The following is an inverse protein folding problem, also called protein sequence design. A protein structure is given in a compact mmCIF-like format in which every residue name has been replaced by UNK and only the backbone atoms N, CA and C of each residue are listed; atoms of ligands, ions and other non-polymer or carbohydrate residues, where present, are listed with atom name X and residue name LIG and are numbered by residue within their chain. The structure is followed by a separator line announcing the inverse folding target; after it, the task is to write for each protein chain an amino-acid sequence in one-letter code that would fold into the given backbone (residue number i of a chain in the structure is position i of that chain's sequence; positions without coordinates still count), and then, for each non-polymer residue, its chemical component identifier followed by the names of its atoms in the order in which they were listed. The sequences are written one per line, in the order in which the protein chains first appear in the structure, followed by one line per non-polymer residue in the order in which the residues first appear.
data_IF_572577129968
#
_entry.id   IF_572577129968
#
_cell.length_a   1.000
_cell.length_b   1.000
_cell.length_c   1.000
_cell.angle_alpha   90.00
_cell.angle_beta   90.00
_cell.angle_gamma   90.00
#
_symmetry.space_group_name_H-M   'P 1'
#
loop_
_entity.id
_entity.type
_entity.pdbx_description
1 polymer ?
#
# COMPACT_ATOMS: atom_id res chain seq x y z
N UNK A 1 -7.28 27.95 15.57
CA UNK A 1 -7.11 29.26 14.73
C UNK A 1 -8.52 29.16 14.75
N UNK A 2 -9.09 30.38 15.76
CA UNK A 2 -10.31 30.40 15.84
C UNK A 2 -11.21 31.75 15.16
N UNK A 3 -11.98 31.14 14.71
CA UNK A 3 -12.95 32.30 13.51
C UNK A 3 -14.15 32.18 14.41
N UNK A 4 -14.52 33.31 14.97
CA UNK A 4 -15.22 34.17 15.69
C UNK A 4 -15.83 34.93 14.43
N UNK A 5 -17.05 34.53 13.82
CA UNK A 5 -17.74 36.14 12.67
C UNK A 5 -19.17 35.70 13.85
N UNK A 6 -19.73 37.26 13.55
CA UNK A 6 -20.88 37.59 13.98
C UNK A 6 -22.19 37.16 13.76
N UNK A 7 -23.02 37.04 14.68
CA UNK A 7 -24.39 36.49 14.15
C UNK A 7 -24.80 37.76 14.03
N UNK A 8 -25.32 38.16 12.60
CA UNK A 8 -26.13 39.30 12.10
C UNK A 8 -28.04 38.31 12.22
N UNK A 9 -28.52 39.24 13.87
CA UNK A 9 -29.91 38.96 14.12
C UNK A 9 -30.46 39.94 13.34
N UNK A 10 -31.50 39.15 12.40
CA UNK A 10 -32.35 40.09 11.13
C UNK A 10 -33.66 39.57 11.99
N UNK A 11 -34.34 40.70 13.18
CA UNK A 11 -35.13 41.06 13.56
C UNK A 11 -36.44 41.36 12.25
N UNK A 12 -37.01 40.75 11.97
CA UNK A 12 -38.39 41.14 11.59
C UNK A 12 -39.52 41.39 12.21
N UNK A 13 -39.46 43.48 12.68
CA UNK A 13 -41.07 43.55 13.10
C UNK A 13 -41.75 44.00 12.33
N UNK A 14 -42.69 42.59 12.55
CA UNK A 14 -44.35 42.65 11.74
C UNK A 14 -45.07 43.71 12.24
N UNK A 15 -44.93 44.91 11.82
CA UNK A 15 -46.23 45.85 11.98
C UNK A 15 -47.43 45.27 11.33
N UNK A 16 -48.18 45.30 12.55
CA UNK A 16 -49.64 45.24 13.01
C UNK A 16 -50.27 46.37 12.32
N UNK A 17 -51.31 46.55 11.25
CA UNK A 17 -51.59 47.24 10.79
C UNK A 17 -52.95 48.08 11.64
N UNK A 18 -53.11 48.91 12.45
CA UNK A 18 -54.17 49.58 13.16
C UNK A 18 -55.48 49.72 12.55
N UNK A 19 -56.46 49.12 13.16
CA UNK A 19 -57.92 49.53 13.13
C UNK A 19 -58.16 51.15 13.58
N UNK A 20 -58.52 51.90 12.15
CA UNK A 20 -59.47 53.08 12.22
C UNK A 20 -60.34 52.54 11.52
N UNK A 21 -61.32 52.50 11.95
CA UNK A 21 -62.52 53.58 12.44
C UNK A 21 -63.24 54.40 11.96
N UNK A 22 -64.87 53.56 11.78
CA UNK A 22 -66.02 54.72 11.12
C UNK A 22 -66.02 55.78 10.28
N UNK A 23 -66.20 54.97 9.27
CA UNK A 23 -66.89 56.54 8.68
C UNK A 23 -68.32 55.54 7.89
N UNK A 24 -69.53 55.85 8.56
CA UNK A 24 -70.49 55.87 7.40
C UNK A 24 -70.82 56.59 6.13
N UNK A 25 -69.76 56.27 5.20
CA UNK A 25 -70.36 56.77 3.57
C UNK A 25 -71.67 56.09 3.35
N UNK A 26 -73.42 56.39 2.85
CA UNK A 26 -73.73 56.19 2.34
C UNK A 26 -73.46 54.96 1.15
N UNK A 27 -73.76 53.50 1.27
CA UNK A 27 -73.83 52.59 0.13
C UNK A 27 -75.17 53.39 -0.92
N UNK A 28 -74.07 53.84 -1.85
CA UNK A 28 -75.16 53.60 -3.22
C UNK A 28 -74.90 52.64 -3.42
N UNK A 29 -76.46 52.35 -4.02
CA UNK A 29 -76.86 50.57 -4.46
C UNK A 29 -75.61 50.29 -5.57
N UNK A 30 -74.92 49.59 -5.24
CA UNK A 30 -74.01 48.82 -6.43
C UNK A 30 -74.89 48.41 -7.23
N UNK A 31 -75.13 48.98 -8.40
CA UNK A 31 -75.70 48.19 -9.79
C UNK A 31 -75.09 47.03 -9.60
N UNK A 32 -76.13 45.72 -9.29
CA UNK A 32 -75.98 44.48 -9.96
C UNK A 32 -75.60 44.52 -11.24
N UNK A 33 -74.16 44.77 -11.62
CA UNK A 33 -73.36 44.27 -13.17
C UNK A 33 -74.19 42.86 -13.33
N UNK A 34 -74.82 42.70 -14.12
CA UNK A 34 -75.35 41.80 -14.68
C UNK A 34 -74.51 40.80 -14.91
N UNK A 35 -74.06 39.35 -14.09
CA UNK A 35 -72.87 39.09 -14.00
C UNK A 35 -73.00 38.39 -15.64
N UNK A 36 -71.50 38.78 -16.08
CA UNK A 36 -71.61 38.98 -17.67
C UNK A 36 -71.67 37.22 -17.81
N UNK A 37 -72.41 36.81 -18.71
CA UNK A 37 -72.85 35.35 -19.12
C UNK A 37 -71.64 34.52 -19.16
N UNK A 38 -71.21 33.34 -18.79
CA UNK A 38 -70.35 32.20 -19.14
C UNK A 38 -69.74 32.19 -21.04
N UNK A 39 -70.57 32.41 -21.80
CA UNK A 39 -70.05 32.14 -23.31
C UNK A 39 -69.53 33.51 -23.40
N UNK A 40 -69.76 34.76 -23.37
CA UNK A 40 -68.40 35.84 -23.51
C UNK A 40 -67.85 35.78 -22.36
N UNK A 41 -67.66 35.07 -21.14
CA UNK A 41 -66.27 35.21 -20.22
C UNK A 41 -65.24 34.29 -21.09
N UNK A 42 -66.04 33.44 -22.05
CA UNK A 42 -65.28 32.21 -22.96
C UNK A 42 -64.90 33.08 -23.99
N UNK A 43 -65.35 33.61 -24.93
CA UNK A 43 -64.52 34.28 -26.09
C UNK A 43 -63.97 35.49 -25.65
N UNK A 44 -64.29 36.27 -24.87
CA UNK A 44 -63.26 36.93 -23.96
C UNK A 44 -61.54 36.48 -23.76
N UNK A 45 -61.66 35.38 -23.16
CA UNK A 45 -61.26 34.43 -23.08
C UNK A 45 -59.79 34.11 -23.98
N UNK A 46 -61.08 33.94 -25.00
CA UNK A 46 -60.00 33.35 -26.26
C UNK A 46 -59.53 34.13 -27.24
N UNK A 47 -59.76 35.58 -26.76
CA UNK A 47 -59.48 36.95 -27.18
C UNK A 47 -57.75 37.26 -26.49
N UNK A 48 -57.72 37.42 -25.23
CA UNK A 48 -57.01 37.17 -24.37
C UNK A 48 -55.80 36.09 -24.55
N UNK A 49 -56.65 34.87 -24.68
CA UNK A 49 -54.91 33.92 -25.28
C UNK A 49 -54.42 34.14 -26.68
N UNK A 50 -55.02 34.89 -27.69
CA UNK A 50 -54.55 35.14 -28.69
C UNK A 50 -53.79 36.60 -29.03
N UNK A 51 -54.44 37.59 -27.97
CA UNK A 51 -53.40 38.59 -27.56
C UNK A 51 -51.93 38.12 -26.20
N UNK A 52 -51.98 36.91 -25.84
CA UNK A 52 -50.88 36.32 -25.06
C UNK A 52 -50.99 36.84 -23.66
N UNK A 53 -52.42 37.36 -23.31
CA UNK A 53 -52.73 38.02 -21.90
C UNK A 53 -52.95 36.60 -21.06
N UNK A 54 -52.26 35.85 -21.03
CA UNK A 54 -52.39 34.15 -20.24
C UNK A 54 -53.23 34.72 -19.07
N UNK A 55 -52.92 35.47 -18.05
CA UNK A 55 -53.65 35.53 -16.38
C UNK A 55 -54.62 36.06 -16.60
N UNK A 56 -54.92 37.02 -17.34
CA UNK A 56 -56.40 37.47 -17.91
C UNK A 56 -57.44 36.44 -18.26
N UNK A 57 -56.94 35.50 -19.59
CA UNK A 57 -57.48 34.53 -19.64
C UNK A 57 -57.78 33.62 -18.73
N UNK A 58 -57.23 33.44 -17.70
CA UNK A 58 -57.02 32.20 -16.68
C UNK A 58 -58.39 33.02 -15.59
N UNK A 59 -58.79 33.99 -15.19
CA UNK A 59 -59.58 34.67 -14.68
C UNK A 59 -60.83 34.47 -15.55
N UNK A 60 -60.67 34.85 -16.21
CA UNK A 60 -62.25 35.10 -17.51
C UNK A 60 -62.46 33.51 -17.27
N UNK A 61 -61.48 32.32 -17.24
CA UNK A 61 -61.99 31.22 -18.00
C UNK A 61 -62.78 30.63 -16.63
N UNK A 62 -61.79 30.78 -15.51
CA UNK A 62 -62.54 30.19 -13.99
C UNK A 62 -63.92 30.95 -14.07
N UNK A 63 -64.29 32.08 -14.03
CA UNK A 63 -65.36 32.58 -14.01
C UNK A 63 -66.44 32.01 -14.87
N UNK A 64 -65.94 31.88 -16.28
CA UNK A 64 -66.86 30.91 -17.15
C UNK A 64 -67.24 29.34 -16.67
N UNK A 65 -65.75 28.89 -16.09
CA UNK A 65 -66.63 27.56 -15.26
C UNK A 65 -67.60 27.40 -14.52
N UNK A 66 -67.01 28.52 -13.46
CA UNK A 66 -68.12 28.06 -12.51
C UNK A 66 -69.64 28.82 -12.87
N UNK A 67 -69.65 29.15 -13.72
CA UNK A 67 -71.06 29.04 -14.07
C UNK A 67 -71.64 28.30 -15.24
N UNK A 68 -70.30 27.30 -16.20
CA UNK A 68 -70.78 26.56 -16.84
C UNK A 68 -69.74 25.39 -16.64
N UNK A 69 -69.74 24.24 -15.99
CA UNK A 69 -68.85 23.53 -15.52
C UNK A 69 -68.69 22.13 -17.16
N UNK A 70 -69.61 22.09 -17.40
CA UNK A 70 -69.79 20.67 -18.48
C UNK A 70 -69.01 21.44 -19.90
N UNK A 71 -67.96 20.76 -20.11
CA UNK A 71 -67.46 21.11 -21.47
C UNK A 71 -68.08 20.26 -22.69
N UNK A 72 -67.76 20.33 -23.78
CA UNK A 72 -68.20 19.46 -24.83
C UNK A 72 -67.96 19.70 -26.42
N UNK A 73 -67.78 19.40 -27.59
CA UNK A 73 -68.04 19.85 -28.98
C UNK A 73 -69.06 20.61 -29.16
N UNK A 74 -70.29 20.83 -28.80
CA UNK A 74 -71.50 21.28 -29.28
C UNK A 74 -72.16 21.53 -27.46
N UNK A 75 -71.38 22.99 -27.34
CA UNK A 75 -72.88 23.34 -26.16
C UNK A 75 -73.94 24.69 -26.14
N UNK A 76 -74.89 24.69 -26.14
CA UNK A 76 -75.62 25.72 -26.50
C UNK A 76 -74.88 27.24 -25.70
N UNK A 77 -74.50 28.08 -26.34
CA UNK A 77 -74.26 29.04 -26.01
C UNK A 77 -75.40 30.66 -26.04
N UNK A 78 -75.08 31.41 -26.79
CA UNK A 78 -75.93 32.69 -27.32
C UNK A 78 -77.43 32.55 -27.97
N UNK A 79 -78.39 32.26 -27.65
CA UNK A 79 -79.39 32.39 -28.65
C UNK A 79 -79.67 30.57 -28.87
N UNK A 80 -79.33 30.82 -30.01
CA UNK A 80 -79.61 29.15 -30.88
C UNK A 80 -78.14 28.52 -31.22
N UNK A 81 -77.36 29.06 -30.86
CA UNK A 81 -75.92 29.11 -31.51
C UNK A 81 -75.37 27.98 -30.60
N UNK A 82 -74.53 26.91 -31.46
CA UNK A 82 -73.76 25.91 -30.57
C UNK A 82 -72.45 26.21 -30.88
N UNK A 83 -71.22 25.56 -29.59
CA UNK A 83 -69.94 26.21 -30.36
C UNK A 83 -69.20 24.72 -29.07
N UNK A 84 -68.03 24.73 -29.85
CA UNK A 84 -66.99 23.93 -28.88
C UNK A 84 -66.41 24.95 -27.61
N UNK A 85 -67.03 24.09 -26.24
CA UNK A 85 -66.40 24.70 -25.43
C UNK A 85 -65.46 24.04 -24.63
N UNK A 86 -64.03 24.06 -24.31
CA UNK A 86 -63.28 23.20 -23.77
C UNK A 86 -62.59 24.19 -23.20
N UNK A 87 -63.25 24.85 -22.15
CA UNK A 87 -62.47 25.67 -21.44
C UNK A 87 -61.34 25.13 -20.09
N UNK A 88 -61.22 23.97 -19.63
CA UNK A 88 -60.40 23.46 -19.25
C UNK A 88 -58.70 23.08 -20.49
N UNK A 89 -58.94 23.05 -21.39
CA UNK A 89 -57.91 22.57 -22.66
C UNK A 89 -57.26 24.19 -22.54
N UNK A 90 -57.70 25.24 -22.68
CA UNK A 90 -57.49 26.90 -22.82
C UNK A 90 -56.82 26.81 -21.15
N UNK A 91 -57.62 26.32 -20.06
CA UNK A 91 -56.60 26.41 -18.79
C UNK A 91 -55.20 25.94 -18.90
N UNK A 92 -55.19 24.83 -19.27
CA UNK A 92 -54.41 23.99 -19.32
C UNK A 92 -53.08 25.18 -20.19
N UNK A 93 -53.45 25.24 -21.43
CA UNK A 93 -52.46 25.84 -22.08
C UNK A 93 -52.30 27.48 -21.76
N UNK A 94 -52.77 28.34 -21.07
CA UNK A 94 -52.38 29.38 -20.14
C UNK A 94 -51.36 29.15 -19.00
N UNK A 95 -51.70 28.33 -18.02
CA UNK A 95 -50.88 27.54 -17.48
C UNK A 95 -49.77 27.05 -17.78
N UNK A 96 -49.13 26.57 -18.94
CA UNK A 96 -48.23 25.93 -19.69
C UNK A 96 -47.95 27.06 -20.44
N UNK A 97 -48.15 28.27 -20.42
CA UNK A 97 -47.08 29.54 -20.87
C UNK A 97 -46.71 30.32 -19.76
N UNK A 98 -47.43 30.29 -18.60
CA UNK A 98 -46.75 30.80 -17.72
C UNK A 98 -45.92 30.19 -17.17
N UNK A 99 -45.36 29.10 -17.33
CA UNK A 99 -44.28 28.36 -16.70
C UNK A 99 -45.34 27.10 -15.51
N UNK A 100 -46.19 27.04 -15.56
CA UNK A 100 -47.01 26.42 -14.53
C UNK A 100 -47.53 25.26 -14.65
N UNK A 101 -46.34 24.48 -15.17
CA UNK A 101 -46.71 23.09 -15.46
C UNK A 101 -47.68 22.02 -14.97
N UNK A 102 -47.20 21.78 -13.39
CA UNK A 102 -48.42 21.12 -12.77
C UNK A 102 -49.65 20.99 -12.78
N UNK A 103 -50.27 22.66 -13.19
CA UNK A 103 -51.55 23.30 -12.85
C UNK A 103 -52.25 22.64 -14.50
N UNK A 104 -50.98 22.79 -15.73
CA UNK A 104 -51.88 22.66 -17.04
C UNK A 104 -51.69 21.15 -16.83
N UNK A 105 -50.95 20.21 -16.71
CA UNK A 105 -50.99 18.89 -16.50
C UNK A 105 -52.54 18.93 -15.81
N UNK A 106 -52.62 18.58 -14.85
CA UNK A 106 -53.83 18.35 -14.26
C UNK A 106 -55.35 19.25 -14.92
N UNK A 107 -55.31 20.53 -16.22
CA UNK A 107 -56.09 20.92 -16.72
C UNK A 107 -56.47 20.09 -17.94
N UNK A 108 -55.53 19.45 -18.71
CA UNK A 108 -55.55 18.59 -19.84
C UNK A 108 -56.19 17.50 -19.55
N UNK A 109 -55.68 17.16 -18.74
CA UNK A 109 -56.22 15.69 -18.14
C UNK A 109 -57.56 15.58 -17.82
N UNK A 110 -58.26 16.92 -17.10
CA UNK A 110 -59.32 17.52 -16.93
C UNK A 110 -60.22 17.21 -17.81
N UNK A 111 -59.66 17.40 -19.17
CA UNK A 111 -60.30 17.43 -20.47
C UNK A 111 -60.33 16.52 -20.98
N UNK A 112 -59.30 15.92 -21.17
CA UNK A 112 -59.17 14.36 -21.57
C UNK A 112 -60.66 13.61 -21.12
N UNK A 113 -61.03 13.73 -19.95
CA UNK A 113 -62.28 13.22 -19.35
C UNK A 113 -63.64 13.49 -20.08
N UNK A 114 -63.57 14.44 -20.82
CA UNK A 114 -64.32 15.01 -22.11
C UNK A 114 -64.54 14.49 -23.36
N UNK A 115 -63.61 13.18 -23.38
CA UNK A 115 -63.36 13.14 -25.06
C UNK A 115 -63.46 13.73 -26.01
N UNK A 116 -62.58 15.01 -26.02
CA UNK A 116 -62.74 15.77 -26.54
C UNK A 116 -62.22 15.48 -28.56
N UNK A 117 -62.45 15.77 -29.50
CA UNK A 117 -62.47 14.88 -30.92
C UNK A 117 -61.45 15.89 -31.52
N UNK A 118 -60.54 15.87 -32.70
CA UNK A 118 -60.06 16.00 -33.53
C UNK A 118 -58.97 17.08 -33.08
N UNK A 119 -58.89 18.35 -33.42
CA UNK A 119 -57.97 18.95 -33.13
C UNK A 119 -57.85 19.26 -31.42
N UNK A 120 -57.96 19.56 -30.80
CA UNK A 120 -58.41 19.99 -29.56
C UNK A 120 -57.33 18.30 -28.49
N UNK A 121 -58.16 16.71 -28.63
CA UNK A 121 -57.45 15.62 -28.57
C UNK A 121 -55.78 15.61 -28.93
N UNK A 122 -55.59 16.13 -30.39
CA UNK A 122 -53.91 16.26 -30.76
C UNK A 122 -53.38 17.02 -30.02
N UNK A 123 -53.71 18.62 -29.66
CA UNK A 123 -53.25 19.35 -29.28
C UNK A 123 -52.98 19.20 -27.69
N UNK A 124 -53.47 18.91 -27.14
CA UNK A 124 -53.82 18.02 -25.65
C UNK A 124 -52.82 16.40 -25.48
N UNK A 125 -52.71 15.99 -26.44
CA UNK A 125 -51.31 15.01 -26.24
C UNK A 125 -49.83 15.46 -26.98
N UNK A 126 -50.58 16.54 -27.48
CA UNK A 126 -48.86 16.99 -27.37
C UNK A 126 -48.84 18.20 -26.41
N UNK A 127 -49.33 18.66 -25.59
CA UNK A 127 -48.67 19.78 -24.08
C UNK A 127 -48.35 18.30 -23.36
N UNK A 128 -49.39 16.97 -23.40
CA UNK A 128 -48.94 16.26 -22.30
C UNK A 128 -47.60 15.84 -22.57
N UNK A 129 -47.22 15.46 -24.12
CA UNK A 129 -45.64 15.02 -24.03
C UNK A 129 -44.50 16.06 -23.99
N UNK A 130 -44.82 17.03 -23.91
CA UNK A 130 -43.61 18.35 -23.53
C UNK A 130 -43.88 18.38 -22.12
N UNK A 131 -44.95 18.59 -21.51
CA UNK A 131 -45.01 18.37 -19.99
C UNK A 131 -44.09 17.39 -19.78
N UNK A 132 -44.41 16.08 -20.24
CA UNK A 132 -43.91 14.95 -20.03
C UNK A 132 -42.40 15.36 -19.78
N UNK A 133 -41.57 15.57 -20.76
CA UNK A 133 -39.83 16.25 -21.02
C UNK A 133 -39.80 17.11 -19.86
N UNK A 134 -40.72 18.25 -20.03
CA UNK A 134 -40.08 18.79 -18.93
C UNK A 134 -40.08 18.29 -17.57
N UNK A 135 -41.20 17.80 -17.03
CA UNK A 135 -40.92 16.44 -16.00
C UNK A 135 -39.36 15.65 -16.10
N UNK A 136 -39.57 14.87 -17.05
CA UNK A 136 -38.35 14.04 -16.77
C UNK A 136 -37.00 15.03 -16.84
N UNK A 137 -36.93 16.00 -17.45
CA UNK A 137 -35.73 16.77 -17.12
C UNK A 137 -35.59 17.72 -15.71
N UNK A 138 -36.75 17.77 -15.25
CA UNK A 138 -36.65 18.64 -13.70
C UNK A 138 -36.22 17.19 -12.66
N UNK A 139 -36.52 15.66 -13.23
CA UNK A 139 -36.36 14.57 -12.29
C UNK A 139 -34.28 14.56 -12.10
N UNK A 140 -34.52 14.47 -13.58
CA UNK A 140 -32.88 14.58 -13.64
C UNK A 140 -32.18 15.73 -13.33
N UNK A 141 -32.18 16.71 -13.34
CA UNK A 141 -32.16 17.76 -12.43
C UNK A 141 -31.80 17.73 -11.11
N UNK A 142 -32.94 17.24 -10.49
CA UNK A 142 -32.88 16.97 -9.05
C UNK A 142 -32.19 15.48 -8.27
N UNK A 143 -32.02 14.70 -9.73
CA UNK A 143 -31.26 13.59 -9.33
C UNK A 143 -29.52 14.32 -9.52
N UNK A 144 -29.50 15.01 -10.67
CA UNK A 144 -27.96 15.63 -10.35
C UNK A 144 -27.52 16.30 -9.08
N UNK A 145 -28.24 16.98 -8.68
CA UNK A 145 -28.09 18.07 -7.42
C UNK A 145 -27.77 17.01 -6.09
N UNK A 146 -28.34 15.68 -5.75
CA UNK A 146 -28.75 15.11 -4.63
C UNK A 146 -27.06 14.39 -5.08
N UNK A 147 -26.35 14.15 -6.67
CA UNK A 147 -25.29 13.67 -6.28
C UNK A 147 -23.71 14.59 -6.41
N UNK A 148 -24.54 15.69 -6.76
CA UNK A 148 -23.30 17.24 -6.40
C UNK A 148 -23.71 17.13 -4.63
N UNK A 149 -24.29 17.20 -4.25
CA UNK A 149 -25.02 16.90 -2.52
C UNK A 149 -23.53 16.40 -1.82
N UNK A 150 -24.33 15.06 -2.34
CA UNK A 150 -23.60 13.94 -1.98
C UNK A 150 -21.78 14.20 -1.38
N UNK A 151 -21.03 14.60 -3.23
CA UNK A 151 -19.96 15.18 -3.47
C UNK A 151 -19.35 15.83 -2.35
N UNK A 152 -19.92 17.35 -2.20
CA UNK A 152 -19.89 17.96 -1.67
C UNK A 152 -19.65 17.90 -0.16
N UNK A 153 -20.80 17.33 0.46
CA UNK A 153 -20.81 16.59 1.88
C UNK A 153 -19.64 15.63 2.32
N UNK A 154 -19.42 14.75 0.86
CA UNK A 154 -18.21 13.96 1.51
C UNK A 154 -16.62 14.76 1.28
N UNK A 155 -16.62 15.85 0.58
CA UNK A 155 -15.18 17.06 0.37
C UNK A 155 -15.10 17.38 1.80
N UNK A 156 -16.36 18.10 2.36
CA UNK A 156 -16.34 18.26 4.03
C UNK A 156 -15.58 17.13 4.82
N UNK A 157 -16.01 16.04 4.71
CA UNK A 157 -15.78 15.19 5.71
C UNK A 157 -14.42 14.82 5.52
N UNK A 158 -13.67 15.42 4.35
CA UNK A 158 -12.26 15.07 4.05
C UNK A 158 -11.98 13.60 3.67
N UNK A 159 -13.33 12.93 3.31
CA UNK A 159 -13.13 11.93 2.30
C UNK A 159 -13.20 12.08 0.43
N UNK A 160 -11.88 12.68 0.44
CA UNK A 160 -11.47 13.65 -1.08
C UNK A 160 -11.86 12.39 -2.18
N UNK A 161 -11.29 11.32 -1.69
CA UNK A 161 -11.84 9.94 -2.52
C UNK A 161 -13.44 9.50 -3.37
N UNK A 162 -13.91 9.92 -2.33
CA UNK A 162 -15.63 9.69 -2.80
C UNK A 162 -16.19 11.19 -3.52
N UNK A 163 -15.67 12.12 -2.95
CA UNK A 163 -16.18 13.05 -3.18
C UNK A 163 -15.65 13.32 -4.89
N UNK A 164 -14.65 13.11 -5.44
CA UNK A 164 -14.43 12.79 -6.47
C UNK A 164 -15.01 11.75 -7.50
N UNK A 165 -14.89 10.81 -6.86
CA UNK A 165 -16.30 9.70 -7.65
C UNK A 165 -17.64 10.15 -7.66
N UNK A 166 -18.49 10.96 -6.88
CA UNK A 166 -19.53 11.46 -7.31
C UNK A 166 -19.74 12.59 -7.93
N UNK A 167 -18.30 13.33 -7.71
CA UNK A 167 -18.05 14.63 -9.02
C UNK A 167 -18.05 14.06 -10.49
N UNK A 168 -17.43 12.85 -10.36
CA UNK A 168 -17.48 11.89 -12.15
C UNK A 168 -18.76 11.38 -11.86
N UNK A 169 -19.81 11.13 -11.44
CA UNK A 169 -21.17 10.38 -11.59
C UNK A 169 -21.69 11.68 -11.98
N UNK A 170 -21.64 12.68 -11.62
CA UNK A 170 -22.37 13.81 -11.62
C UNK A 170 -22.15 14.47 -13.20
N UNK A 171 -20.88 14.62 -13.34
CA UNK A 171 -20.30 14.46 -14.83
C UNK A 171 -20.48 13.76 -16.03
N UNK A 172 -21.06 12.28 -16.03
CA UNK A 172 -21.23 11.81 -17.07
C UNK A 172 -22.76 11.44 -16.40
N UNK A 173 -23.52 11.85 -15.84
CA UNK A 173 -24.58 11.79 -15.52
C UNK A 173 -25.21 12.85 -16.03
N UNK A 174 -24.96 14.36 -16.06
CA UNK A 174 -25.67 15.26 -16.80
C UNK A 174 -24.31 16.38 -17.36
N UNK A 175 -23.54 16.57 -18.47
CA UNK A 175 -22.19 17.09 -18.62
C UNK A 175 -22.39 18.41 -18.58
N UNK A 176 -24.05 18.78 -19.66
CA UNK A 176 -23.87 20.05 -19.50
C UNK A 176 -24.23 21.11 -18.55
N UNK A 177 -25.11 20.26 -17.49
CA UNK A 177 -25.01 20.92 -16.12
C UNK A 177 -23.64 20.82 -15.12
N UNK A 178 -22.87 20.02 -15.55
CA UNK A 178 -21.85 19.73 -14.89
C UNK A 178 -20.93 21.14 -15.30
N UNK A 179 -20.66 21.48 -16.42
CA UNK A 179 -19.96 22.56 -17.19
C UNK A 179 -21.04 23.68 -16.72
N UNK A 180 -21.79 23.99 -16.72
CA UNK A 180 -22.57 25.22 -16.51
C UNK A 180 -22.24 25.40 -15.03
N UNK A 181 -22.19 24.67 -13.99
CA UNK A 181 -22.22 24.80 -12.49
C UNK A 181 -20.36 24.80 -12.55
N UNK A 182 -19.67 24.66 -13.26
CA UNK A 182 -18.18 25.24 -13.42
C UNK A 182 -17.69 23.22 -12.06
N UNK A 183 -18.41 22.79 -12.06
CA UNK A 183 -17.91 21.55 -11.29
C UNK A 183 -16.63 21.38 -11.72
N UNK A 184 -16.06 21.48 -12.52
CA UNK A 184 -14.75 21.09 -13.45
C UNK A 184 -13.63 21.45 -12.28
N UNK A 185 -13.63 22.57 -11.90
CA UNK A 185 -12.92 22.98 -11.39
C UNK A 185 -12.85 22.66 -9.30
N UNK A 186 -13.81 22.31 -9.08
CA UNK A 186 -14.07 21.69 -8.09
C UNK A 186 -13.09 20.17 -8.30
N UNK A 187 -13.27 19.18 -8.94
CA UNK A 187 -13.05 18.02 -8.83
C UNK A 187 -11.55 17.93 -9.07
N UNK A 188 -11.15 19.04 -9.71
CA UNK A 188 -9.53 19.56 -9.42
C UNK A 188 -8.49 19.87 -8.39
N UNK A 189 -9.60 20.59 -7.71
CA UNK A 189 -9.08 21.00 -6.43
C UNK A 189 -9.16 19.34 -5.41
N UNK A 190 -10.68 18.77 -5.62
CA UNK A 190 -10.71 17.44 -4.76
C UNK A 190 -9.61 16.77 -4.92
N UNK A 191 -8.71 16.43 -6.03
CA UNK A 191 -8.17 15.36 -6.92
C UNK A 191 -6.65 15.72 -6.05
N UNK A 192 -6.20 17.25 -6.24
CA UNK A 192 -5.01 17.91 -5.60
C UNK A 192 -5.33 17.58 -4.15
N UNK A 193 -6.39 17.69 -3.51
CA UNK A 193 -6.42 17.60 -2.13
C UNK A 193 -6.20 15.85 -1.73
N UNK A 194 -6.83 15.08 -2.56
CA UNK A 194 -6.46 13.67 -2.24
C UNK A 194 -4.75 13.27 -2.25
N UNK A 195 -4.32 13.59 -3.83
CA UNK A 195 -2.82 13.79 -4.12
C UNK A 195 -2.31 14.04 -2.63
N UNK A 196 -2.53 15.24 -2.17
CA UNK A 196 -1.59 15.69 -1.14
C UNK A 196 -1.85 15.11 0.03
N UNK A 197 -2.71 14.48 0.28
CA UNK A 197 -3.20 13.61 1.50
C UNK A 197 -2.71 12.11 1.38
N UNK A 198 -2.48 11.96 0.33
CA UNK A 198 -1.82 10.13 0.05
C UNK A 198 -0.19 10.52 0.03
N UNK A 199 0.27 11.79 -0.64
CA UNK A 199 1.75 12.20 -0.22
C UNK A 199 2.13 12.08 1.02
N UNK A 200 1.20 12.94 1.68
CA UNK A 200 1.49 13.35 3.47
C UNK A 200 1.68 11.78 4.04
N UNK A 201 0.46 11.00 3.71
CA UNK A 201 0.62 9.55 4.40
C UNK A 201 1.38 8.79 3.91
N UNK A 202 2.20 8.34 2.83
CA UNK A 202 3.37 8.36 2.13
C UNK A 202 4.49 8.60 3.11
N UNK A 203 4.56 9.88 3.43
CA UNK A 203 5.81 10.67 3.74
C UNK A 203 6.13 10.04 5.41
N UNK A 204 4.74 10.10 5.80
CA UNK A 204 4.68 9.60 7.53
C UNK A 204 5.30 7.87 7.51
N UNK A 205 4.32 6.96 6.34
CA UNK A 205 4.79 5.95 6.69
C UNK A 205 6.88 5.33 6.53
N UNK A 206 6.92 6.04 5.36
CA UNK A 206 8.30 6.08 5.22
C UNK A 206 8.87 6.66 6.42
N UNK A 207 8.35 7.58 7.32
CA UNK A 207 9.21 8.24 8.18
C UNK A 207 9.01 7.11 9.60
N UNK A 208 8.07 6.35 9.85
CA UNK A 208 7.64 5.32 10.41
C UNK A 208 8.52 4.06 10.65
N UNK A 209 8.73 3.90 9.38
CA UNK A 209 9.16 2.84 8.88
C UNK A 209 10.95 2.78 8.78
N UNK A 210 11.62 4.02 8.80
CA UNK A 210 12.97 4.69 9.04
C UNK A 210 13.54 4.43 10.42
N UNK A 211 12.49 4.95 11.33
CA UNK A 211 12.80 4.96 12.64
C UNK A 211 12.78 3.50 13.23
N UNK A 212 11.72 2.79 12.82
CA UNK A 212 11.68 1.12 13.16
C UNK A 212 13.06 0.33 12.31
N UNK A 213 13.50 1.29 11.91
CA UNK A 213 14.83 0.15 10.94
C UNK A 213 15.98 0.80 12.08
N UNK A 214 16.20 2.35 12.51
CA UNK A 214 17.41 2.61 13.62
C UNK A 214 16.77 1.97 14.40
N UNK A 215 15.55 1.70 15.21
CA UNK A 215 15.45 1.27 16.05
C UNK A 215 15.77 -0.08 16.26
N UNK A 216 15.73 -1.03 15.29
CA UNK A 216 15.92 -2.32 14.72
C UNK A 216 17.29 -2.58 15.25
N UNK A 217 18.49 -1.48 14.77
CA UNK A 217 19.46 -1.32 14.19
C UNK A 217 20.08 -0.87 15.80
N UNK A 218 19.97 -0.09 16.34
CA UNK A 218 19.86 0.13 17.83
C UNK A 218 20.27 -1.29 18.77
N UNK A 219 18.87 -1.96 18.52
CA UNK A 219 18.82 -3.15 19.65
C UNK A 219 19.85 -4.26 19.23
N UNK A 220 20.04 -4.16 17.42
CA UNK A 220 21.24 -5.32 17.10
C UNK A 220 22.50 -4.77 17.61
N UNK A 221 22.64 -3.82 17.87
CA UNK A 221 24.20 -2.87 17.86
C UNK A 221 24.35 -3.44 19.44
N UNK A 222 23.38 -3.37 20.39
CA UNK A 222 23.45 -3.72 21.80
C UNK A 222 23.65 -5.02 22.23
N UNK A 223 22.33 -5.76 21.29
CA UNK A 223 23.00 -7.26 21.45
C UNK A 223 24.28 -7.74 20.34
N UNK A 224 25.95 -6.77 19.91
CA UNK A 224 26.25 -6.90 19.72
C UNK A 224 26.47 -7.68 18.30
N UNK A 225 25.74 -7.47 17.65
CA UNK A 225 25.32 -7.62 16.07
C UNK A 225 25.61 -7.00 15.05
N UNK A 226 26.56 -6.62 15.20
CA UNK A 226 27.09 -5.13 14.58
C UNK A 226 26.31 -5.23 12.71
N UNK A 227 27.20 -6.43 12.26
CA UNK A 227 27.18 -6.93 10.72
C UNK A 227 25.58 -6.72 10.59
N UNK A 228 24.56 -6.73 11.40
CA UNK A 228 22.97 -6.69 10.67
C UNK A 228 22.78 -5.59 11.06
N UNK A 229 23.02 -4.70 12.29
CA UNK A 229 23.02 -3.63 12.74
C UNK A 229 22.98 -2.50 10.97
N UNK A 230 24.57 -3.25 10.46
CA UNK A 230 24.91 -2.27 9.55
C UNK A 230 24.44 -1.98 8.31
N UNK A 231 23.61 -3.67 8.26
CA UNK A 231 22.75 -3.70 7.01
C UNK A 231 21.74 -3.03 7.07
N UNK A 232 20.89 -2.92 8.65
CA UNK A 232 19.61 -2.11 8.71
C UNK A 232 19.54 -0.71 8.07
N UNK A 233 21.10 0.09 8.66
CA UNK A 233 21.22 1.30 8.39
C UNK A 233 21.38 1.76 6.74
N UNK A 234 21.97 0.27 6.18
CA UNK A 234 22.17 0.77 4.86
C UNK A 234 20.76 0.59 3.66
N UNK A 235 19.58 0.20 4.70
CA UNK A 235 18.07 0.15 4.28
C UNK A 235 17.36 1.46 4.97
N UNK A 236 17.77 1.61 5.86
CA UNK A 236 17.48 3.36 6.43
C UNK A 236 17.52 4.44 5.60
N UNK A 237 19.59 4.28 4.83
CA UNK A 237 19.90 5.71 4.42
C UNK A 237 19.18 5.34 2.94
N UNK A 238 18.79 4.29 2.21
CA UNK A 238 17.99 4.01 0.91
C UNK A 238 16.49 4.53 1.21
N UNK A 239 16.35 4.63 2.27
CA UNK A 239 14.62 4.70 2.65
C UNK A 239 14.45 6.25 2.95
N UNK A 240 15.46 7.12 3.84
CA UNK A 240 15.54 8.09 3.73
C UNK A 240 17.41 8.62 3.70
N UNK A 241 17.73 9.19 2.48
CA UNK A 241 19.17 9.72 2.66
C UNK A 241 19.63 10.52 3.46
N UNK A 242 20.74 10.43 3.86
CA UNK A 242 21.59 11.28 4.50
C UNK A 242 20.96 11.61 5.95
N UNK A 243 20.18 11.40 6.45
CA UNK A 243 19.83 11.43 7.60
C UNK A 243 20.66 11.30 8.62
N UNK A 244 21.23 12.62 9.48
CA UNK A 244 21.91 12.68 10.61
C UNK A 244 22.49 11.31 11.43
N UNK A 245 21.06 11.20 11.90
CA UNK A 245 20.72 9.96 12.85
C UNK A 245 21.68 8.83 12.39
N UNK A 246 21.48 8.50 11.08
CA UNK A 246 22.12 7.17 10.05
C UNK A 246 23.28 7.69 10.31
N UNK A 247 23.86 8.87 10.05
CA UNK A 247 25.14 9.09 9.17
C UNK A 247 26.08 8.82 11.01
N UNK A 248 25.41 9.41 12.05
CA UNK A 248 25.96 9.25 13.60
C UNK A 248 26.24 7.92 13.85
N UNK A 249 25.31 7.43 13.45
CA UNK A 249 25.18 5.86 13.84
C UNK A 249 26.09 5.00 13.57
N UNK A 250 26.53 5.19 11.89
CA UNK A 250 27.24 4.50 11.03
C UNK A 250 28.83 4.87 11.49
N UNK A 251 28.91 6.14 11.82
CA UNK A 251 30.11 6.37 12.35
C UNK A 251 30.58 6.05 13.36
N UNK A 252 29.58 5.54 14.62
CA UNK A 252 30.03 5.23 15.66
C UNK A 252 30.52 3.42 15.76
N UNK A 253 29.45 2.60 14.72
CA UNK A 253 30.08 1.58 14.03
C UNK A 253 31.31 1.30 13.51
N UNK A 254 31.82 2.13 12.57
CA UNK A 254 32.94 2.10 12.25
C UNK A 254 34.01 2.41 13.44
N UNK A 255 33.73 3.47 14.34
CA UNK A 255 34.78 4.05 15.54
C UNK A 255 34.79 2.32 16.48
N UNK A 256 33.77 1.62 16.41
CA UNK A 256 33.68 0.40 17.48
C UNK A 256 34.99 -0.53 16.53
N UNK A 257 34.27 -0.66 15.01
CA UNK A 257 34.90 -1.43 14.56
C UNK A 257 36.92 -1.34 14.61
N UNK A 258 36.92 0.28 13.78
CA UNK A 258 38.73 0.71 14.77
C UNK A 258 39.47 0.37 15.68
N UNK A 259 38.35 0.42 16.79
CA UNK A 259 38.56 -0.38 18.26
C UNK A 259 38.82 -1.40 18.40
N UNK A 260 37.91 -2.76 17.62
CA UNK A 260 38.76 -3.67 18.00
C UNK A 260 39.70 -4.46 16.79
N UNK A 261 39.85 -4.13 15.60
CA UNK A 261 41.04 -4.48 15.05
C UNK A 261 42.26 -3.82 15.33
N UNK A 262 42.39 -2.52 16.51
CA UNK A 262 43.49 -2.42 17.66
C UNK A 262 43.74 -3.36 18.23
N UNK A 263 42.91 -3.53 19.09
CA UNK A 263 42.90 -4.48 20.19
C UNK A 263 43.01 -5.75 19.82
N UNK A 264 43.04 -6.52 18.35
CA UNK A 264 42.92 -7.53 18.06
C UNK A 264 44.48 -7.30 17.74
N UNK A 265 45.12 -6.27 17.02
CA UNK A 265 46.59 -6.36 16.64
C UNK A 265 47.62 -6.69 18.16
N UNK A 266 46.95 -5.50 19.06
CA UNK A 266 47.87 -5.39 20.19
C UNK A 266 47.92 -6.77 20.91
N UNK A 267 46.73 -7.62 20.80
CA UNK A 267 46.91 -9.19 21.39
C UNK A 267 47.58 -10.38 20.98
N UNK A 268 47.55 -9.56 19.83
CA UNK A 268 48.60 -10.88 18.87
C UNK A 268 49.84 -10.11 18.83
N UNK A 269 50.28 -8.82 19.27
CA UNK A 269 51.93 -8.47 19.29
C UNK A 269 52.35 -8.80 21.15
N UNK A 270 51.28 -8.65 22.16
CA UNK A 270 51.72 -9.10 23.07
C UNK A 270 51.84 -10.93 23.17
N UNK A 271 50.90 -11.70 22.48
CA UNK A 271 51.32 -13.19 22.09
C UNK A 271 52.78 -13.40 21.41
N UNK A 272 53.17 -12.77 21.13
CA UNK A 272 54.34 -12.57 20.03
C UNK A 272 55.48 -12.63 20.77
N UNK A 273 55.47 -11.34 21.89
CA UNK A 273 56.50 -11.24 22.66
C UNK A 273 55.97 -11.48 23.62
N UNK A 274 55.36 -12.82 23.90
CA UNK A 274 55.31 -13.80 25.49
C UNK A 274 54.55 -13.11 26.66
N UNK A 275 53.37 -11.90 26.40
CA UNK A 275 53.04 -11.23 27.53
C UNK A 275 51.51 -11.79 27.16
N UNK A 276 51.69 -13.17 27.73
CA UNK A 276 50.19 -13.49 27.56
C UNK A 276 49.35 -13.12 28.83
N UNK A 277 49.76 -12.37 30.13
CA UNK A 277 47.95 -12.06 30.78
C UNK A 277 47.89 -10.49 29.39
N UNK A 278 48.54 -9.64 28.95
CA UNK A 278 48.30 -8.22 28.83
C UNK A 278 47.52 -8.92 27.05
N UNK A 279 47.90 -9.90 26.78
CA UNK A 279 47.20 -10.62 25.37
C UNK A 279 45.85 -10.76 25.95
N UNK A 280 45.42 -11.65 26.85
CA UNK A 280 44.45 -11.62 27.24
C UNK A 280 43.20 -11.42 27.35
N UNK A 281 44.17 -9.88 28.11
CA UNK A 281 43.02 -8.74 28.55
C UNK A 281 42.63 -7.84 27.40
N UNK A 282 43.56 -7.91 26.12
CA UNK A 282 43.18 -7.32 25.16
C UNK A 282 42.07 -8.14 24.19
N UNK A 283 42.27 -9.54 24.58
CA UNK A 283 41.01 -10.40 24.06
C UNK A 283 40.11 -10.62 24.49
N UNK A 284 39.66 -9.86 25.73
CA UNK A 284 38.45 -9.91 26.55
C UNK A 284 37.99 -8.84 26.12
N UNK A 285 38.41 -7.14 26.04
CA UNK A 285 38.04 -6.08 25.64
C UNK A 285 37.62 -6.13 23.88
N UNK A 286 38.53 -6.63 23.01
CA UNK A 286 37.98 -7.29 21.43
C UNK A 286 36.55 -7.74 21.73
N UNK A 287 36.69 -9.03 22.57
CA UNK A 287 35.54 -10.06 22.52
C UNK A 287 34.14 -9.18 22.92
N UNK A 288 34.65 -8.05 24.03
CA UNK A 288 32.85 -7.25 24.27
C UNK A 288 32.56 -6.11 23.31
N UNK A 289 33.86 -5.98 22.81
CA UNK A 289 33.67 -4.41 21.46
C UNK A 289 32.92 -5.13 20.08
N UNK A 290 32.95 -6.46 19.52
CA UNK A 290 32.35 -7.04 18.29
C UNK A 290 32.55 -8.75 18.83
N UNK A 291 31.69 -9.43 19.80
CA UNK A 291 31.23 -10.70 20.07
C UNK A 291 31.37 -11.52 18.44
N UNK A 292 30.96 -11.16 17.60
CA UNK A 292 30.41 -11.94 16.82
C UNK A 292 31.95 -11.75 15.49
N UNK A 293 32.13 -10.77 15.29
CA UNK A 293 33.57 -10.64 14.47
C UNK A 293 34.74 -11.26 15.61
N UNK A 294 35.36 -11.49 16.43
CA UNK A 294 35.60 -12.22 17.49
C UNK A 294 35.79 -13.49 17.37
N UNK A 295 34.20 -14.24 17.50
CA UNK A 295 34.15 -15.72 17.00
C UNK A 295 34.53 -15.93 15.65
N UNK A 296 34.43 -14.97 14.56
CA UNK A 296 34.62 -15.23 13.40
C UNK A 296 36.53 -15.21 13.39
N UNK A 297 36.58 -14.35 13.92
CA UNK A 297 38.57 -14.37 13.44
C UNK A 297 39.52 -15.56 13.89
N UNK A 298 38.22 -16.53 14.86
CA UNK A 298 38.95 -17.51 15.37
C UNK A 298 39.42 -17.23 17.02
N UNK A 299 39.17 -16.43 17.41
CA UNK A 299 40.41 -15.38 18.73
C UNK A 299 39.62 -16.16 19.80
N UNK A 300 38.37 -16.94 20.30
CA UNK A 300 38.14 -17.87 21.09
C UNK A 300 39.31 -18.81 21.52
N UNK A 301 39.71 -19.59 20.57
CA UNK A 301 40.40 -20.45 20.83
C UNK A 301 42.13 -20.31 21.34
N UNK A 302 42.36 -18.74 20.46
CA UNK A 302 43.64 -18.64 21.00
C UNK A 302 43.32 -17.64 22.83
N UNK A 303 42.45 -16.79 22.77
CA UNK A 303 42.22 -16.77 24.64
C UNK A 303 42.18 -18.13 25.16
N UNK A 304 41.59 -19.07 24.63
CA UNK A 304 41.95 -20.83 25.45
C UNK A 304 43.16 -20.83 25.82
N UNK A 305 44.02 -20.96 25.02
CA UNK A 305 45.16 -21.04 24.56
C UNK A 305 46.12 -20.78 25.49
N UNK A 306 45.84 -19.26 25.49
CA UNK A 306 46.44 -18.23 26.45
C UNK A 306 46.32 -18.42 28.20
N UNK A 307 45.10 -18.57 28.16
CA UNK A 307 44.29 -18.75 29.75
C UNK A 307 45.65 -19.96 30.31
N UNK A 308 45.96 -21.56 29.41
CA UNK A 308 46.49 -22.73 29.63
C UNK A 308 48.22 -22.27 29.76
N UNK A 309 48.47 -21.12 29.00
CA UNK A 309 50.05 -21.05 29.08
C UNK A 309 50.06 -20.15 29.97
N UNK A 310 48.95 -19.08 30.73
CA UNK A 310 49.04 -18.46 32.20
C UNK A 310 49.55 -19.30 33.09
N UNK A 311 48.15 -20.51 32.91
CA UNK A 311 48.17 -21.37 34.03
C UNK A 311 49.66 -22.18 34.46
N UNK A 312 50.03 -22.50 33.18
CA UNK A 312 51.79 -23.45 33.30
C UNK A 312 52.19 -22.24 33.89
N UNK A 313 52.71 -20.99 33.74
CA UNK A 313 53.18 -20.68 34.20
C UNK A 313 53.23 -20.31 34.91
N UNK A 314 52.02 -19.66 36.08
CA UNK A 314 51.74 -19.84 37.31
C UNK A 314 52.37 -20.92 37.99
N UNK A 315 52.22 -22.45 37.55
CA UNK A 315 52.42 -23.77 38.23
C UNK A 315 53.83 -23.72 38.27
N UNK A 316 54.84 -23.35 37.09
CA UNK A 316 55.98 -23.17 37.34
C UNK A 316 56.61 -22.31 38.07
N UNK A 317 56.07 -21.08 37.91
CA UNK A 317 56.41 -20.48 39.10
C UNK A 317 56.39 -20.92 40.70
N UNK A 318 55.17 -21.21 41.00
CA UNK A 318 54.89 -21.91 42.12
C UNK A 318 55.76 -23.18 42.42
N UNK A 319 55.94 -24.09 41.46
CA UNK A 319 57.08 -25.14 41.57
C UNK A 319 58.52 -24.29 41.94
N UNK A 320 58.86 -23.51 41.05
CA UNK A 320 60.12 -22.64 41.31
C UNK A 320 60.51 -22.55 42.63
N UNK A 321 59.21 -21.70 42.99
CA UNK A 321 59.29 -21.00 44.56
C UNK A 321 59.02 -21.99 45.59
N UNK A 322 58.56 -23.25 45.56
CA UNK A 322 58.35 -23.80 46.72
C UNK A 322 59.90 -25.24 46.33
N UNK A 323 60.64 -25.11 45.51
CA UNK A 323 61.86 -25.35 45.26
C UNK A 323 62.68 -24.86 46.03
N UNK A 324 62.85 -23.58 45.68
CA UNK A 324 63.76 -22.51 46.37
C UNK A 324 63.60 -22.51 47.87
N UNK A 325 62.25 -22.93 48.14
CA UNK A 325 61.90 -22.50 49.64
C UNK A 325 61.90 -24.40 50.23
N UNK A 326 61.83 -25.13 49.48
CA UNK A 326 62.49 -26.72 50.03
C UNK A 326 63.51 -27.14 49.73
N UNK A 327 64.69 -26.51 50.15
CA UNK A 327 65.93 -27.26 49.90
C UNK A 327 66.49 -27.61 51.31
N UNK A 328 64.90 -28.65 51.90
CA UNK A 328 65.38 -29.41 53.02
C UNK A 328 64.81 -30.75 53.05
N UNK A 329 65.32 -31.87 52.75
CA UNK A 329 64.66 -33.14 52.23
C UNK A 329 64.35 -33.79 51.45
N UNK A 330 65.38 -34.51 50.70
CA UNK A 330 65.82 -35.51 50.20
C UNK A 330 64.68 -36.92 49.77
N UNK A 331 64.59 -37.81 48.64
CA UNK A 331 63.77 -38.02 47.44
C UNK A 331 63.15 -39.54 47.79
N UNK A 332 61.96 -39.85 46.57
CA UNK A 332 61.86 -40.86 45.89
C UNK A 332 61.15 -40.84 44.93
N UNK A 333 61.86 -42.08 44.38
CA UNK A 333 61.93 -42.91 43.16
C UNK A 333 60.39 -43.58 42.96
N UNK A 334 60.18 -43.52 41.38
CA UNK A 334 59.47 -44.76 40.50
C UNK A 334 58.95 -44.17 39.62
N UNK A 335 59.35 -44.69 38.37
CA UNK A 335 59.06 -45.56 37.17
C UNK A 335 57.27 -45.67 36.82
N UNK A 336 57.03 -45.22 35.56
CA UNK A 336 56.34 -45.73 34.71
C UNK A 336 56.22 -45.98 33.44
N UNK A 337 55.83 -47.25 32.70
CA UNK A 337 55.86 -47.40 31.69
C UNK A 337 54.93 -46.60 30.62
N UNK A 338 55.25 -46.77 29.02
CA UNK A 338 54.92 -47.33 28.26
C UNK A 338 53.73 -47.43 27.44
N UNK A 339 53.19 -46.49 26.58
CA UNK A 339 52.16 -46.40 25.84
C UNK A 339 52.39 -46.24 24.75
N UNK A 340 52.87 -46.50 23.91
CA UNK A 340 53.21 -46.20 22.41
C UNK A 340 51.61 -46.28 21.48
N UNK A 341 50.96 -45.78 21.14
CA UNK A 341 50.10 -45.62 19.93
C UNK A 341 50.47 -45.67 18.86
N UNK A 342 49.60 -46.19 17.80
CA UNK A 342 50.38 -45.95 16.44
C UNK A 342 49.82 -44.90 15.72
N UNK A 343 50.93 -44.15 15.85
CA UNK A 343 51.11 -42.38 15.01
C UNK A 343 51.00 -42.65 13.49
N UNK A 344 50.18 -43.58 12.65
CA UNK A 344 49.92 -43.70 11.64
C UNK A 344 48.61 -43.34 11.00
N UNK A 345 47.36 -43.62 11.41
CA UNK A 345 45.92 -43.36 11.05
C UNK A 345 45.41 -41.97 11.08
N UNK A 346 46.07 -40.67 12.22
CA UNK A 346 45.17 -39.46 12.18
C UNK A 346 45.55 -38.39 11.39
N UNK A 347 46.94 -38.70 11.04
CA UNK A 347 47.27 -37.59 10.01
C UNK A 347 46.88 -37.53 8.68
N UNK A 348 46.75 -38.72 8.03
CA UNK A 348 45.69 -38.90 6.91
C UNK A 348 44.20 -37.77 6.71
N UNK A 349 43.53 -37.87 7.74
CA UNK A 349 42.40 -37.53 8.15
C UNK A 349 42.00 -36.27 8.13
N UNK A 350 43.30 -35.47 8.74
CA UNK A 350 43.60 -34.20 8.92
C UNK A 350 44.10 -33.06 7.34
N UNK A 351 44.83 -34.14 6.86
CA UNK A 351 45.08 -33.88 5.09
C UNK A 351 44.08 -33.58 4.52
N UNK A 352 43.21 -34.96 4.01
CA UNK A 352 41.91 -34.86 3.41
C UNK A 352 40.89 -33.88 3.91
N UNK A 353 40.72 -33.52 4.96
CA UNK A 353 39.51 -32.61 5.27
C UNK A 353 40.55 -31.06 5.07
N UNK A 354 41.79 -30.98 4.88
CA UNK A 354 42.14 -29.40 4.56
C UNK A 354 42.42 -29.71 3.36
N UNK A 355 42.44 -30.22 2.23
CA UNK A 355 42.65 -30.44 0.76
C UNK A 355 41.10 -30.34 0.70
N UNK A 356 39.74 -31.09 0.81
CA UNK A 356 38.82 -30.87 1.13
C UNK A 356 38.37 -29.22 0.60
N UNK A 357 38.54 -29.08 2.04
CA UNK A 357 38.07 -27.82 2.34
C UNK A 357 39.00 -26.60 1.54
N UNK A 358 40.22 -26.87 1.47
CA UNK A 358 40.84 -26.30 0.44
C UNK A 358 40.14 -26.01 -0.97
N UNK A 359 39.72 -27.01 -1.57
CA UNK A 359 38.82 -27.64 -2.62
C UNK A 359 37.47 -27.14 -3.11
N UNK A 360 36.87 -26.75 -1.67
CA UNK A 360 35.77 -26.08 -1.63
C UNK A 360 36.20 -24.28 -1.73
N UNK A 361 36.83 -23.82 -1.27
CA UNK A 361 37.18 -22.53 -1.65
C UNK A 361 38.17 -22.11 -2.59
N UNK A 362 39.00 -22.69 -3.21
CA UNK A 362 39.92 -22.71 -4.49
C UNK A 362 38.70 -22.50 -5.73
N UNK A 363 39.40 -22.15 -6.88
CA UNK A 363 39.52 -22.62 -8.15
C UNK A 363 39.02 -24.09 -8.05
N UNK A 364 37.64 -24.23 -8.97
CA UNK A 364 37.93 -25.72 -9.35
C UNK A 364 38.99 -26.88 -9.71
N UNK A 365 39.49 -26.22 -10.84
CA UNK A 365 40.35 -26.38 -11.45
C UNK A 365 41.61 -27.22 -10.39
N UNK A 366 42.27 -26.19 -9.61
CA UNK A 366 43.16 -26.64 -8.13
C UNK A 366 42.54 -28.05 -7.55
N UNK A 367 41.45 -27.46 -6.89
CA UNK A 367 40.58 -28.35 -6.59
C UNK A 367 41.05 -30.23 -7.01
N UNK A 368 40.52 -29.96 -8.49
CA UNK A 368 40.90 -31.65 -9.21
C UNK A 368 41.88 -31.55 -8.75
N UNK A 369 43.13 -30.86 -9.59
CA UNK A 369 44.43 -31.12 -9.45
C UNK A 369 44.96 -32.10 -7.62
N UNK A 370 44.40 -30.90 -7.05
CA UNK A 370 45.05 -31.57 -5.69
C UNK A 370 44.61 -33.09 -5.28
N UNK A 371 43.21 -33.24 -5.92
CA UNK A 371 42.50 -34.19 -5.26
C UNK A 371 42.88 -35.39 -6.25
N UNK A 372 43.64 -35.52 -7.71
CA UNK A 372 43.42 -36.46 -8.05
C UNK A 372 45.35 -36.87 -7.83
N UNK A 373 45.89 -36.05 -6.90
CA UNK A 373 47.44 -36.43 -6.33
C UNK A 373 47.16 -36.81 -5.23
N UNK A 374 46.37 -36.46 -4.33
CA UNK A 374 46.08 -36.97 -3.60
C UNK A 374 45.48 -38.85 -3.68
N UNK A 375 44.65 -39.15 -4.77
CA UNK A 375 44.66 -40.30 -5.27
C UNK A 375 45.43 -41.02 -5.80
N UNK A 376 46.44 -40.47 -6.78
CA UNK A 376 47.60 -41.12 -7.04
C UNK A 376 48.55 -41.47 -6.05
N UNK A 377 48.98 -40.95 -4.85
CA UNK A 377 49.80 -40.59 -3.57
C UNK A 377 48.95 -41.84 -2.68
N UNK A 378 47.67 -42.38 -2.86
CA UNK A 378 46.88 -43.10 -1.71
C UNK A 378 46.77 -44.25 -2.31
N UNK A 379 46.91 -45.77 -1.42
CA UNK A 379 46.79 -47.12 -1.91
C UNK A 379 45.37 -47.40 -1.82
N UNK A 380 44.85 -46.45 -0.67
CA UNK A 380 42.77 -47.25 -0.71
C UNK A 380 42.31 -46.10 -1.00
N UNK A 381 41.35 -46.26 -1.98
CA UNK A 381 40.24 -45.38 -1.94
C UNK A 381 39.17 -45.43 -0.26
N UNK A 382 38.90 -44.02 -0.62
CA UNK A 382 37.99 -43.60 0.56
C UNK A 382 36.68 -42.90 -0.24
N UNK A 383 35.51 -43.42 0.36
CA UNK A 383 34.37 -42.53 -0.03
C UNK A 383 35.04 -41.05 0.07
N UNK A 384 35.25 -40.30 1.13
CA UNK A 384 34.91 -38.75 1.18
C UNK A 384 35.74 -38.09 -0.25
N UNK A 385 37.05 -39.17 -0.73
CA UNK A 385 38.05 -38.43 -1.32
C UNK A 385 37.22 -38.58 -3.19
N UNK A 386 36.53 -39.77 -2.89
CA UNK A 386 35.66 -39.82 -4.69
C UNK A 386 34.96 -39.19 -4.18
N UNK A 387 33.89 -38.54 -3.51
CA UNK A 387 32.93 -38.07 -3.50
C UNK A 387 33.50 -36.33 -3.43
N UNK A 388 34.65 -35.83 -2.70
CA UNK A 388 35.11 -34.69 -3.02
C UNK A 388 35.64 -34.19 -4.29
N UNK A 389 36.42 -35.37 -4.94
CA UNK A 389 36.48 -35.46 -6.66
C UNK A 389 35.36 -35.29 -7.38
N UNK A 390 33.97 -36.44 -7.26
CA UNK A 390 33.45 -36.01 -8.37
C UNK A 390 32.36 -34.40 -7.86
N UNK A 391 32.72 -34.25 -6.61
CA UNK A 391 31.68 -32.21 -6.72
C UNK A 391 33.03 -31.55 -7.31
N UNK A 392 34.19 -31.67 -7.31
CA UNK A 392 35.16 -30.72 -7.55
C UNK A 392 34.85 -30.67 -9.34
N UNK A 393 35.28 -31.97 -9.69
CA UNK A 393 35.02 -32.24 -11.28
C UNK A 393 33.31 -31.64 -11.98
N UNK A 394 32.18 -31.71 -11.12
CA UNK A 394 30.31 -31.38 -11.54
C UNK A 394 30.94 -29.56 -11.40
N UNK A 395 31.55 -29.16 -10.47
CA UNK A 395 31.50 -28.02 -10.41
C UNK A 395 32.12 -27.32 -11.54
N UNK A 396 33.58 -27.84 -11.81
CA UNK A 396 34.44 -27.19 -12.87
C UNK A 396 33.52 -27.43 -14.27
N UNK A 397 32.59 -28.42 -14.76
CA UNK A 397 31.86 -28.64 -15.51
C UNK A 397 30.67 -27.52 -15.63
N UNK A 398 30.29 -27.02 -14.37
CA UNK A 398 29.44 -26.01 -14.85
C UNK A 398 30.01 -24.51 -15.32
N UNK A 399 31.17 -24.63 -14.93
CA UNK A 399 31.99 -23.27 -14.79
C UNK A 399 32.91 -23.43 -16.42
N UNK A 400 33.16 -24.17 -17.33
CA UNK A 400 33.99 -24.61 -18.55
C UNK A 400 32.76 -24.09 -18.97
N UNK A 401 33.25 -23.81 -20.31
CA UNK A 401 32.25 -22.71 -21.24
C UNK A 401 32.50 -23.43 -22.94
N UNK A 402 33.46 -24.27 -22.88
CA UNK A 402 32.95 -25.55 -23.95
C UNK A 402 32.65 -26.57 -24.00
N UNK A 403 31.21 -27.06 -24.32
CA UNK A 403 30.47 -28.20 -24.13
C UNK A 403 30.84 -28.61 -24.26
N UNK A 404 31.45 -29.37 -25.53
CA UNK A 404 32.34 -30.52 -25.55
C UNK A 404 33.52 -31.11 -23.60
N UNK A 405 34.30 -30.30 -23.32
CA UNK A 405 35.15 -30.22 -22.64
C UNK A 405 34.22 -30.10 -21.01
N UNK A 406 33.05 -29.39 -20.96
CA UNK A 406 31.92 -29.76 -19.85
C UNK A 406 31.27 -30.96 -19.95
N UNK A 407 30.72 -31.75 -21.19
CA UNK A 407 30.58 -32.91 -20.98
C UNK A 407 31.73 -34.35 -20.32
N UNK A 408 32.88 -34.00 -20.73
CA UNK A 408 33.52 -34.80 -20.37
C UNK A 408 34.15 -34.57 -18.87
N UNK A 409 33.95 -33.42 -18.59
CA UNK A 409 34.39 -33.67 -16.80
C UNK A 409 32.70 -33.70 -16.08
N UNK A 410 31.63 -33.89 -16.95
CA UNK A 410 29.90 -34.53 -16.00
C UNK A 410 30.95 -35.84 -15.91
N UNK A 411 30.98 -36.39 -16.95
CA UNK A 411 31.20 -37.98 -17.08
C UNK A 411 32.08 -38.41 -15.49
N UNK A 412 32.79 -37.79 -15.76
CA UNK A 412 34.43 -37.89 -14.78
C UNK A 412 33.48 -37.80 -13.37
N UNK A 413 32.70 -36.30 -13.48
CA UNK A 413 32.12 -36.27 -11.79
C UNK A 413 30.88 -37.49 -11.74
N UNK A 414 30.86 -38.22 -12.68
CA UNK A 414 29.63 -39.13 -12.24
C UNK A 414 30.27 -40.46 -12.17
N UNK A 415 31.53 -41.17 -13.08
CA UNK A 415 32.27 -42.05 -12.63
C UNK A 415 32.66 -41.86 -10.82
N UNK A 416 32.95 -40.62 -10.24
CA UNK A 416 33.68 -40.12 -8.93
C UNK A 416 32.47 -40.65 -8.31
N UNK A 417 31.07 -40.48 -8.57
CA UNK A 417 30.08 -40.42 -7.60
C UNK A 417 29.75 -41.86 -7.62
N UNK A 418 29.86 -42.88 -8.41
CA UNK A 418 29.47 -44.40 -8.99
C UNK A 418 30.60 -44.84 -7.92
N UNK A 419 31.85 -44.33 -8.17
CA UNK A 419 32.56 -45.07 -7.36
C UNK A 419 32.75 -44.99 -5.88
N UNK A 420 32.44 -44.11 -5.41
CA UNK A 420 31.95 -43.37 -3.84
C UNK A 420 30.33 -43.91 -3.46
N UNK A 421 29.71 -44.59 -4.28
CA UNK A 421 28.17 -45.30 -3.81
C UNK A 421 28.94 -46.70 -4.00
N UNK A 422 29.76 -47.42 -4.42
CA UNK A 422 30.37 -48.82 -4.75
C UNK A 422 30.71 -48.72 -3.29
N UNK A 423 32.06 -47.67 -3.13
CA UNK A 423 32.16 -47.84 -1.86
C UNK A 423 30.98 -47.50 -0.02
N UNK A 424 30.15 -47.00 -0.49
CA UNK A 424 29.10 -46.75 0.83
C UNK A 424 27.88 -46.10 -0.45
N UNK A 425 27.24 -47.17 -0.21
CA UNK A 425 25.96 -47.24 -1.18
C UNK A 425 24.50 -46.29 -0.27
N UNK A 426 24.96 -46.04 0.82
CA UNK A 426 24.12 -45.45 1.89
C UNK A 426 24.30 -44.09 2.03
N UNK A 427 25.15 -43.58 1.01
CA UNK A 427 25.97 -42.33 1.34
C UNK A 427 25.21 -41.30 1.00
N UNK A 428 25.19 -40.31 1.28
CA UNK A 428 24.20 -39.11 0.86
C UNK A 428 25.03 -37.23 1.04
N UNK A 429 24.59 -37.16 0.00
CA UNK A 429 25.55 -35.32 -0.27
C UNK A 429 24.63 -34.58 0.72
N UNK A 430 25.47 -33.92 1.38
CA UNK A 430 24.66 -33.11 2.11
C UNK A 430 24.33 -31.69 1.39
N UNK A 431 22.86 -31.18 1.73
CA UNK A 431 21.90 -30.19 0.73
C UNK A 431 22.27 -28.83 0.78
N UNK A 432 22.96 -28.61 2.06
CA UNK A 432 23.72 -27.38 2.77
C UNK A 432 25.20 -26.55 2.17
N UNK A 433 25.55 -28.42 1.40
CA UNK A 433 26.90 -27.55 1.43
C UNK A 433 27.25 -27.79 -0.17
N UNK A 434 26.75 -28.33 -1.11
CA UNK A 434 26.66 -28.77 -2.49
C UNK A 434 25.06 -27.95 -3.09
N UNK A 435 25.31 -27.37 -4.31
CA UNK A 435 24.51 -26.63 -5.13
C UNK A 435 23.68 -27.52 -5.44
N UNK A 436 22.11 -27.74 -6.17
CA UNK A 436 21.30 -28.32 -6.34
C UNK A 436 21.81 -29.41 -7.87
N UNK A 437 22.46 -28.38 -8.81
CA UNK A 437 22.53 -29.14 -10.03
C UNK A 437 23.37 -30.07 -9.69
N UNK A 438 25.01 -30.39 -8.51
CA UNK A 438 25.51 -30.82 -8.14
C UNK A 438 24.58 -32.40 -7.31
N UNK A 439 23.70 -31.90 -6.77
CA UNK A 439 22.80 -33.30 -5.88
C UNK A 439 22.04 -34.04 -7.49
N UNK A 440 21.54 -33.67 -8.35
CA UNK A 440 20.92 -34.34 -9.22
C UNK A 440 21.92 -34.76 -10.19
N UNK A 441 23.02 -34.68 -10.33
CA UNK A 441 24.72 -35.32 -11.00
C UNK A 441 24.89 -36.32 -10.23
N UNK A 442 24.57 -36.51 -8.61
CA UNK A 442 25.05 -37.44 -8.19
C UNK A 442 24.27 -38.32 -7.95
N UNK A 443 22.37 -37.93 -7.83
CA UNK A 443 21.45 -38.87 -8.02
C UNK A 443 21.18 -39.94 -9.04
N UNK A 444 21.44 -38.77 -9.98
CA UNK A 444 21.81 -39.79 -11.44
C UNK A 444 23.11 -40.52 -11.37
N UNK A 445 24.32 -40.54 -10.89
CA UNK A 445 25.03 -41.59 -10.73
C UNK A 445 24.27 -42.81 -10.06
N UNK A 446 23.53 -42.33 -9.22
CA UNK A 446 23.00 -43.46 -8.33
C UNK A 446 21.87 -44.45 -9.00
N UNK A 447 21.27 -44.07 -10.32
CA UNK A 447 20.42 -44.76 -10.88
C UNK A 447 21.27 -45.45 -12.49
#
# INVERSE_FOLDING_TARGET
MSLKGPLLLLVITVMTPGAHGLGWSSEEPVKEASAERWYRLYDQAQEDMAEQRWQAAIVKLKQAIAQNPSPGPSVRGEGTRTMGYFPYFLLGKAHYYLGRYDDAARFFKREEQSRPVGRVATEISLYQSYLRAIQESRQRIAEFDRIVERALAAKAKGSFREAAENLRRARDFHPNEFEHRDLGKVLAVVLDSEMKRNEAKATREREERFLALIGNAATNEAGGRLAEAARLLTQADRLISRRPEVLAFQRRLQEREDRYARLRHEALEHQRSGHAPEALGALRLANKLNPERFRSDHLPELAASLVKEIEIDRDIRARAKAAADGNAGRPGRATDRGRRIPVGARADSADLRRAILAAYQARPEDAVKLLEQMRATRKTRTVDLEISTGIAYARQSFLTVDPAESEKLRDKAMLNFRLALALDPRYQLNSRLVAPQIMELFAAAAR
#
